data_IF_695418272718
#
_entry.id   IF_695418272718
#
_cell.length_a   1.000
_cell.length_b   1.000
_cell.length_c   1.000
_cell.angle_alpha   90.00
_cell.angle_beta   90.00
_cell.angle_gamma   90.00
#
_symmetry.space_group_name_H-M   'P 1'
#
loop_
_entity.id
_entity.type
_entity.pdbx_description
1 polymer ?
#
# COMPACT_ATOMS: atom_id res chain seq x y z
N UNK A 1 78.12 -8.83 24.04
CA UNK A 1 76.51 -9.58 23.52
C UNK A 1 75.24 -9.13 24.32
N UNK A 2 75.10 -8.26 23.43
CA UNK A 2 73.66 -7.80 23.94
C UNK A 2 72.45 -7.65 22.44
N UNK A 3 71.76 -8.99 22.94
CA UNK A 3 70.50 -9.34 22.42
C UNK A 3 69.40 -8.26 22.36
N UNK A 4 68.76 -7.78 21.14
CA UNK A 4 67.65 -7.11 20.73
C UNK A 4 66.59 -8.09 20.51
N UNK A 5 65.66 -8.05 21.66
CA UNK A 5 63.95 -8.79 21.60
C UNK A 5 63.51 -7.37 20.89
N UNK A 6 62.66 -8.23 19.50
CA UNK A 6 61.94 -7.17 18.91
C UNK A 6 60.58 -7.57 19.48
N UNK A 7 60.02 -6.39 19.97
CA UNK A 7 58.65 -6.66 20.75
C UNK A 7 57.64 -5.78 19.17
N UNK A 8 57.01 -6.65 18.71
CA UNK A 8 56.09 -6.63 18.02
C UNK A 8 54.70 -6.02 18.72
N UNK A 9 54.26 -4.45 18.41
CA UNK A 9 52.93 -4.22 18.77
C UNK A 9 51.99 -4.96 17.84
N UNK A 10 50.86 -5.73 18.28
CA UNK A 10 49.71 -5.66 17.92
C UNK A 10 48.73 -4.52 18.09
N UNK A 11 48.43 -4.12 16.95
CA UNK A 11 47.40 -3.05 16.47
C UNK A 11 45.88 -3.92 16.87
N UNK A 12 45.30 -3.97 17.94
CA UNK A 12 43.82 -4.01 17.76
C UNK A 12 43.12 -3.15 17.07
N UNK A 13 42.49 -3.53 15.90
CA UNK A 13 41.67 -2.63 15.07
C UNK A 13 40.03 -3.37 15.72
N UNK A 14 39.50 -2.39 16.96
CA UNK A 14 38.37 -2.25 17.24
C UNK A 14 37.17 -1.72 16.43
N UNK A 15 36.47 -3.33 15.78
CA UNK A 15 35.24 -2.74 14.47
C UNK A 15 34.15 -1.95 15.27
N UNK A 16 34.25 -0.76 15.24
CA UNK A 16 33.08 0.21 15.90
C UNK A 16 31.88 -0.91 14.38
N UNK A 17 30.81 -1.11 15.36
CA UNK A 17 29.52 -1.73 15.04
C UNK A 17 28.70 -0.88 15.29
N UNK A 18 28.14 0.21 14.27
CA UNK A 18 27.43 0.92 14.10
C UNK A 18 26.02 0.77 14.29
N UNK A 19 25.78 0.33 15.67
CA UNK A 19 23.73 0.45 15.79
C UNK A 19 23.34 1.22 14.80
N UNK A 20 22.64 0.72 13.81
CA UNK A 20 22.11 1.90 12.84
C UNK A 20 20.61 2.18 14.43
N UNK A 21 20.64 3.74 14.59
CA UNK A 21 19.56 4.00 15.39
C UNK A 21 18.29 3.77 14.91
N UNK A 22 17.38 3.10 14.86
CA UNK A 22 16.01 3.04 13.56
C UNK A 22 15.39 4.82 13.96
N UNK A 23 15.52 5.49 13.20
CA UNK A 23 15.65 6.66 13.21
C UNK A 23 13.90 6.76 13.35
N UNK A 24 13.67 7.71 14.35
CA UNK A 24 12.32 7.83 13.96
C UNK A 24 12.20 8.65 12.85
N UNK A 25 11.07 8.58 12.34
CA UNK A 25 10.86 9.22 10.86
C UNK A 25 9.37 9.27 10.51
N UNK A 26 9.33 10.46 10.11
CA UNK A 26 7.91 10.44 9.67
C UNK A 26 7.27 11.33 8.67
N UNK A 27 7.27 10.92 7.38
CA UNK A 27 6.78 10.85 5.64
C UNK A 27 5.16 10.48 5.37
N UNK A 28 4.33 11.33 4.80
CA UNK A 28 3.43 10.87 4.29
C UNK A 28 3.41 11.75 2.92
N UNK A 29 2.71 10.97 1.63
CA UNK A 29 2.41 11.41 0.35
C UNK A 29 0.93 11.94 0.23
N UNK A 30 0.71 13.20 -0.50
CA UNK A 30 -0.37 13.72 -0.04
C UNK A 30 -1.18 13.08 -1.00
N UNK A 31 -1.59 11.61 -1.28
CA UNK A 31 -2.86 11.32 -2.00
C UNK A 31 -4.12 11.45 -1.60
N UNK A 32 -4.95 11.63 -2.62
CA UNK A 32 -6.49 11.79 -2.15
C UNK A 32 -7.46 11.16 -1.61
N UNK A 33 -8.55 12.34 -1.20
CA UNK A 33 -9.66 11.18 -0.22
C UNK A 33 -11.01 10.68 -1.46
N UNK A 34 -10.77 9.39 -1.70
CA UNK A 34 -11.65 8.89 -2.49
C UNK A 34 -12.38 8.00 -2.03
N UNK A 35 -14.06 7.98 -1.86
CA UNK A 35 -14.59 7.12 -0.95
C UNK A 35 -15.36 6.57 -2.26
N UNK A 36 -15.76 5.04 -2.08
CA UNK A 36 -16.01 3.86 -2.98
C UNK A 36 -17.51 4.38 -3.12
N UNK A 37 -18.09 4.34 -4.62
CA UNK A 37 -19.25 4.71 -4.46
C UNK A 37 -20.33 3.91 -4.87
N UNK A 38 -20.19 2.47 -4.30
CA UNK A 38 -20.84 1.40 -4.59
C UNK A 38 -20.39 0.20 -3.77
N UNK A 39 -20.83 -0.59 -2.96
CA UNK A 39 -20.46 -1.70 -1.73
C UNK A 39 -19.18 -2.21 -1.94
N UNK A 40 -19.05 -2.53 -3.28
CA UNK A 40 -18.24 -3.76 -3.58
C UNK A 40 -17.24 -2.96 -4.55
N UNK A 41 -16.79 -1.31 -4.87
CA UNK A 41 -15.91 -0.46 -5.49
C UNK A 41 -14.79 0.08 -4.45
N UNK A 42 -14.39 -0.57 -3.69
CA UNK A 42 -13.21 -0.29 -2.52
C UNK A 42 -11.72 -0.18 -3.54
N UNK A 43 -11.58 -1.52 -4.67
CA UNK A 43 -10.56 -1.69 -5.41
C UNK A 43 -10.95 -0.73 -6.85
N UNK A 44 -11.86 0.04 -6.90
CA UNK A 44 -12.07 1.39 -8.55
C UNK A 44 -11.52 2.66 -7.60
N UNK A 45 -12.16 2.77 -6.18
CA UNK A 45 -11.82 3.67 -5.38
C UNK A 45 -10.18 3.88 -4.96
N UNK A 46 -9.65 2.83 -4.66
CA UNK A 46 -7.84 2.84 -4.44
C UNK A 46 -7.23 2.89 -5.92
N UNK A 47 -7.61 2.56 -6.39
CA UNK A 47 -7.12 2.83 -8.08
C UNK A 47 -7.52 3.98 -8.72
N UNK A 48 -8.71 4.46 -8.58
CA UNK A 48 -8.44 5.77 -8.57
C UNK A 48 -7.21 7.23 -8.11
N UNK A 49 -7.50 6.77 -6.59
CA UNK A 49 -6.38 7.10 -5.68
C UNK A 49 -5.11 7.47 -6.01
N UNK A 50 -4.79 5.90 -6.51
CA UNK A 50 -3.47 5.75 -6.62
C UNK A 50 -2.91 6.58 -7.93
N UNK A 51 -4.05 6.60 -9.03
CA UNK A 51 -3.70 6.94 -10.45
C UNK A 51 -3.68 8.08 -10.44
N UNK A 52 -4.88 9.41 -9.50
CA UNK A 52 -4.31 10.89 -9.35
C UNK A 52 -3.23 11.29 -8.68
N UNK A 53 -2.80 10.27 -8.10
CA UNK A 53 -1.08 10.94 -7.26
C UNK A 53 -0.22 10.70 -8.51
N UNK A 54 -0.52 10.08 -9.58
CA UNK A 54 0.48 9.54 -10.76
C UNK A 54 0.13 10.74 -11.91
N UNK A 55 -1.30 11.61 -11.70
CA UNK A 55 -1.52 12.76 -12.33
C UNK A 55 -2.55 12.13 -13.40
N UNK A 56 -3.33 11.06 -12.85
CA UNK A 56 -3.95 10.47 -14.12
C UNK A 56 -5.78 10.44 -13.28
N UNK A 57 -7.03 11.07 -13.36
CA UNK A 57 -7.81 11.16 -12.63
C UNK A 57 -9.30 10.68 -13.59
N UNK A 58 -8.86 8.96 -13.61
CA UNK A 58 -10.44 8.41 -14.09
C UNK A 58 -11.34 8.38 -13.14
N UNK A 59 -12.83 8.63 -13.56
CA UNK A 59 -14.10 8.17 -12.55
C UNK A 59 -13.99 6.65 -12.32
N UNK A 60 -14.15 6.52 -10.76
CA UNK A 60 -14.62 5.22 -10.77
C UNK A 60 -15.46 4.21 -11.52
N UNK A 61 -16.62 4.94 -12.01
CA UNK A 61 -17.36 4.18 -13.08
C UNK A 61 -16.50 3.82 -14.61
N UNK A 62 -15.75 4.45 -15.31
CA UNK A 62 -14.60 4.65 -15.94
C UNK A 62 -13.42 3.44 -15.57
N UNK A 63 -13.05 2.81 -14.17
CA UNK A 63 -12.33 2.13 -13.88
C UNK A 63 -12.99 1.15 -14.19
N UNK A 64 -14.06 0.54 -13.47
CA UNK A 64 -15.00 -0.59 -13.52
C UNK A 64 -15.60 -0.85 -15.44
N UNK A 65 -16.33 0.08 -16.17
CA UNK A 65 -16.43 0.10 -16.87
C UNK A 65 -15.16 -1.00 -18.06
N UNK A 66 -13.95 0.03 -17.61
CA UNK A 66 -13.10 -0.74 -18.48
C UNK A 66 -12.25 -2.34 -18.00
N UNK A 67 -12.45 -2.21 -16.18
CA UNK A 67 -11.91 -3.81 -15.81
C UNK A 67 -13.15 -4.99 -16.11
N UNK A 68 -13.90 -4.08 -16.22
CA UNK A 68 -15.22 -5.38 -16.55
C UNK A 68 -15.65 -5.42 -18.35
N UNK A 69 -15.13 -5.02 -19.11
CA UNK A 69 -15.27 -4.41 -20.68
C UNK A 69 -16.64 -4.07 -20.72
N UNK A 70 -17.20 -2.89 -20.26
CA UNK A 70 -18.75 -2.88 -20.00
C UNK A 70 -18.67 -1.35 -20.18
N UNK A 71 -19.94 -0.95 -19.93
CA UNK A 71 -20.01 0.40 -20.72
C UNK A 71 -21.53 1.07 -20.07
N UNK A 72 -21.86 0.60 -19.22
CA UNK A 72 -22.97 1.06 -18.27
C UNK A 72 -22.84 1.10 -16.60
N UNK A 73 -21.60 0.89 -16.02
CA UNK A 73 -21.24 1.39 -15.02
C UNK A 73 -21.78 2.80 -14.50
N UNK A 74 -21.18 3.68 -15.48
CA UNK A 74 -22.45 5.02 -15.15
C UNK A 74 -22.39 5.49 -16.88
N UNK A 75 -24.11 5.56 -16.93
CA UNK A 75 -24.89 5.57 -18.08
C UNK A 75 -26.01 6.54 -17.61
N UNK A 76 -26.88 7.16 -18.72
CA UNK A 76 -28.38 7.78 -18.16
C UNK A 76 -29.39 6.97 -17.70
N UNK A 77 -28.98 5.82 -16.98
CA UNK A 77 -29.57 4.91 -16.17
C UNK A 77 -29.10 4.92 -14.58
N UNK A 78 -30.31 4.86 -14.32
CA UNK A 78 -30.08 4.50 -12.42
C UNK A 78 -29.09 3.03 -12.22
N UNK A 79 -27.58 3.20 -12.04
CA UNK A 79 -26.96 1.73 -11.70
C UNK A 79 -27.96 1.18 -10.63
N UNK A 80 -27.42 -0.34 -11.66
CA UNK A 80 -28.85 -1.26 -10.46
C UNK A 80 -27.78 -1.88 -9.70
N UNK A 81 -27.86 -1.68 -7.81
CA UNK A 81 -27.21 -1.95 -6.82
C UNK A 81 -26.71 -3.07 -6.97
N UNK A 82 -27.42 -4.36 -7.78
CA UNK A 82 -27.48 -6.00 -8.39
C UNK A 82 -26.67 -6.21 -9.31
N UNK A 83 -26.36 -5.51 -9.98
CA UNK A 83 -25.17 -5.69 -10.77
C UNK A 83 -24.14 -6.27 -10.70
N UNK A 84 -23.79 -7.11 -12.38
CA UNK A 84 -22.23 -7.91 -11.44
C UNK A 84 -21.37 -6.93 -11.58
N UNK A 85 -21.72 -5.63 -12.42
CA UNK A 85 -20.47 -4.58 -11.75
C UNK A 85 -19.98 -4.02 -10.10
N UNK A 86 -21.10 -4.60 -9.50
CA UNK A 86 -20.89 -4.21 -7.94
C UNK A 86 -20.38 -5.35 -7.30
N UNK A 87 -19.72 -6.09 -7.91
CA UNK A 87 -18.59 -7.19 -7.49
C UNK A 87 -17.46 -7.09 -7.04
N UNK A 88 -16.70 -7.74 -5.91
CA UNK A 88 -15.78 -8.16 -5.79
C UNK A 88 -14.16 -7.64 -6.72
N UNK A 89 -13.14 -7.56 -6.48
CA UNK A 89 -12.28 -7.36 -7.48
C UNK A 89 -10.75 -8.11 -6.88
N UNK A 90 -10.32 -8.31 -7.39
CA UNK A 90 -8.83 -9.17 -7.06
C UNK A 90 -7.43 -7.67 -7.13
N UNK A 91 -6.62 -7.92 -6.36
CA UNK A 91 -5.40 -6.78 -5.90
C UNK A 91 -4.73 -7.49 -7.28
N UNK A 92 -4.50 -8.47 -7.74
CA UNK A 92 -3.36 -8.78 -8.94
C UNK A 92 -3.98 -10.06 -9.62
N UNK A 93 -3.19 -11.02 -10.58
CA UNK A 93 -3.01 -12.17 -10.90
C UNK A 93 -4.27 -12.28 -12.27
N UNK A 94 -5.06 -11.65 -12.42
CA UNK A 94 -6.15 -11.65 -13.34
C UNK A 94 -6.81 -10.68 -14.17
N UNK A 95 -6.79 -10.23 -15.35
CA UNK A 95 -7.73 -9.15 -16.03
C UNK A 95 -8.54 -8.78 -15.31
N UNK A 96 -8.51 -6.92 -15.32
CA UNK A 96 -9.24 -6.21 -14.59
C UNK A 96 -8.98 -6.07 -12.91
N UNK A 97 -7.74 -6.47 -12.98
CA UNK A 97 -7.37 -6.45 -11.12
C UNK A 97 -7.08 -5.12 -11.40
N UNK A 98 -6.58 -4.51 -10.08
CA UNK A 98 -5.73 -3.49 -9.64
C UNK A 98 -4.70 -3.01 -10.00
N UNK A 99 -3.60 -4.05 -9.91
CA UNK A 99 -2.69 -4.45 -11.08
C UNK A 99 -2.68 -4.14 -12.18
N UNK A 100 -3.85 -5.07 -13.07
CA UNK A 100 -4.29 -4.42 -14.70
C UNK A 100 -4.73 -2.92 -14.54
N UNK A 101 -5.56 -2.39 -13.61
CA UNK A 101 -6.18 -0.65 -13.82
C UNK A 101 -5.02 -0.16 -14.24
N UNK A 102 -3.92 -0.09 -12.95
CA UNK A 102 -3.06 1.07 -12.63
C UNK A 102 -2.08 0.92 -13.94
N UNK A 103 -1.70 -0.54 -14.04
CA UNK A 103 -1.19 -0.53 -15.44
C UNK A 103 -1.40 0.03 -16.88
N UNK A 104 -2.73 -0.03 -17.04
CA UNK A 104 -3.78 0.36 -18.12
C UNK A 104 -3.57 1.78 -17.57
N UNK A 105 -3.16 2.79 -16.76
CA UNK A 105 -3.20 4.06 -16.40
C UNK A 105 -1.91 4.67 -16.58
N UNK A 106 -0.70 3.44 -17.19
CA UNK A 106 0.32 3.61 -17.54
C UNK A 106 1.66 3.56 -16.11
N UNK A 107 0.71 2.79 -14.88
CA UNK A 107 1.76 2.69 -13.83
C UNK A 107 2.08 1.31 -13.51
N UNK A 108 3.65 1.51 -13.53
CA UNK A 108 4.01 -0.10 -12.99
C UNK A 108 4.03 -0.56 -11.83
N UNK A 109 3.66 -1.56 -11.55
CA UNK A 109 3.28 -2.25 -9.97
C UNK A 109 4.03 -3.90 -9.84
N UNK A 110 4.56 -3.72 -8.51
CA UNK A 110 5.15 -5.03 -8.43
C UNK A 110 3.98 -5.66 -7.47
N UNK A 111 3.33 -7.18 -7.20
CA UNK A 111 2.66 -7.47 -6.39
C UNK A 111 3.62 -7.95 -5.44
N UNK A 112 2.91 -8.90 -4.38
CA UNK A 112 3.32 -9.26 -3.03
C UNK A 112 2.20 -10.40 -2.19
N UNK A 113 2.15 -11.22 -2.06
CA UNK A 113 1.58 -11.77 -1.29
C UNK A 113 1.70 -11.55 0.14
N UNK A 114 1.68 -10.81 0.66
CA UNK A 114 2.22 -10.37 1.92
C UNK A 114 1.70 -8.90 2.18
N UNK A 115 1.64 -8.88 3.43
CA UNK A 115 2.22 -7.40 4.06
C UNK A 115 3.76 -7.18 3.59
N UNK A 116 3.88 -5.15 3.55
CA UNK A 116 5.00 -5.01 3.21
C UNK A 116 5.87 -4.70 4.55
N UNK A 117 7.07 -5.16 4.24
CA UNK A 117 7.74 -4.64 5.98
C UNK A 117 8.17 -3.00 5.79
N UNK A 118 7.94 -3.26 7.18
CA UNK A 118 8.44 -1.21 7.80
C UNK A 118 9.20 -0.32 6.60
N UNK A 119 10.26 -1.58 6.62
CA UNK A 119 11.20 -1.01 5.94
C UNK A 119 11.18 -1.06 4.48
N UNK A 120 10.18 -1.58 3.77
CA UNK A 120 9.61 -1.40 2.39
C UNK A 120 8.42 -0.25 2.40
N UNK A 121 7.79 -0.23 3.01
CA UNK A 121 6.78 0.87 3.43
C UNK A 121 7.65 2.26 3.23
N UNK A 122 9.22 2.50 4.51
CA UNK A 122 9.58 3.29 4.67
C UNK A 122 10.27 3.85 3.09
N UNK A 123 10.81 2.53 2.23
CA UNK A 123 11.39 3.11 1.26
C UNK A 123 10.02 3.67 -0.06
N UNK A 124 8.86 3.28 -0.02
CA UNK A 124 8.26 3.91 -1.05
C UNK A 124 7.68 5.12 -0.40
N UNK A 125 7.56 5.21 0.68
CA UNK A 125 6.89 6.50 0.63
C UNK A 125 8.09 7.55 0.58
N UNK A 126 9.36 7.01 0.87
CA UNK A 126 10.34 8.13 0.77
C UNK A 126 10.49 8.46 -0.35
N UNK A 127 10.57 7.33 -1.41
CA UNK A 127 10.61 7.82 -2.65
C UNK A 127 9.09 7.96 -3.50
N UNK A 128 8.46 8.55 -3.08
CA UNK A 128 7.36 9.16 -3.34
C UNK A 128 6.15 8.14 -4.05
N UNK A 129 6.61 6.82 -3.57
CA UNK A 129 5.46 5.81 -4.18
C UNK A 129 4.61 5.19 -3.25
N UNK A 130 3.01 5.56 -3.49
CA UNK A 130 1.89 4.81 -2.27
C UNK A 130 2.05 3.44 -2.57
N UNK A 131 1.55 2.71 -1.90
CA UNK A 131 1.25 1.36 -2.26
C UNK A 131 0.18 0.77 -1.85
N UNK A 132 -0.88 -0.10 -2.49
CA UNK A 132 -1.81 -0.91 -2.05
C UNK A 132 -1.42 -1.81 -1.57
N UNK A 133 -2.65 -2.05 -0.59
CA UNK A 133 -2.41 -3.02 0.51
C UNK A 133 -4.15 -3.57 0.35
N UNK A 134 -4.00 -4.89 0.60
CA UNK A 134 -5.35 -5.92 0.56
C UNK A 134 -5.77 -6.35 2.04
N UNK A 135 -6.64 -5.97 2.75
CA UNK A 135 -6.94 -6.45 4.13
C UNK A 135 -8.11 -7.95 3.44
N UNK A 136 -7.77 -9.01 3.99
CA UNK A 136 -8.77 -10.18 4.19
C UNK A 136 -9.26 -10.23 5.11
N UNK A 137 -10.41 -10.20 5.35
CA UNK A 137 -11.05 -10.29 6.96
C UNK A 137 -11.71 -12.06 7.07
N UNK A 138 -11.30 -12.22 8.12
CA UNK A 138 -11.24 -14.10 8.48
C UNK A 138 -12.80 -14.18 8.59
N UNK A 139 -14.11 -13.09 8.52
CA UNK A 139 -15.21 -13.83 7.96
C UNK A 139 -15.53 -13.88 6.55
N UNK A 140 -14.60 -13.69 5.88
CA UNK A 140 -14.31 -13.69 4.34
C UNK A 140 -14.69 -12.16 3.75
N UNK A 141 -13.95 -12.17 2.40
CA UNK A 141 -13.75 -11.12 1.87
C UNK A 141 -12.68 -10.54 1.83
N UNK A 142 -12.61 -8.98 1.53
CA UNK A 142 -11.72 -8.26 1.84
C UNK A 142 -11.87 -7.12 1.50
N UNK A 143 -10.83 -5.94 1.80
CA UNK A 143 -11.15 -4.44 1.57
C UNK A 143 -9.86 -4.07 0.74
N UNK A 144 -9.40 -3.22 0.11
CA UNK A 144 -8.38 -2.63 -0.29
C UNK A 144 -8.13 -0.99 -0.33
N UNK A 145 -7.12 -0.68 0.11
CA UNK A 145 -6.99 0.11 0.61
C UNK A 145 -5.39 1.18 -0.19
N UNK A 146 -5.28 2.32 0.26
CA UNK A 146 -4.25 2.84 -0.32
C UNK A 146 -2.78 3.39 0.52
N UNK A 147 -1.80 3.12 1.20
CA UNK A 147 -0.91 3.18 1.87
C UNK A 147 -0.36 4.64 1.59
N UNK A 148 0.09 5.27 2.26
CA UNK A 148 0.27 7.09 2.09
C UNK A 148 1.53 7.27 2.86
N UNK A 149 2.02 6.90 3.96
CA UNK A 149 2.69 7.40 4.92
C UNK A 149 3.57 6.54 5.97
N UNK A 150 3.23 6.64 7.01
CA UNK A 150 4.61 6.11 8.26
C UNK A 150 4.51 7.20 9.43
N UNK A 151 4.63 6.14 10.55
CA UNK A 151 5.29 7.49 11.43
C UNK A 151 6.08 6.32 12.71
N UNK A 152 6.94 6.85 12.72
CA UNK A 152 7.61 6.06 13.85
C UNK A 152 7.72 7.22 15.29
N UNK A 153 6.90 6.64 16.25
CA UNK A 153 6.63 7.70 17.34
C UNK A 153 7.23 6.41 18.39
N UNK A 154 8.91 7.36 18.67
CA UNK A 154 9.78 6.34 19.60
C UNK A 154 9.77 5.38 19.62
N UNK A 155 9.98 4.40 18.86
CA UNK A 155 9.62 3.14 18.40
C UNK A 155 8.04 2.27 18.36
N UNK A 156 7.45 3.24 18.43
CA UNK A 156 5.93 3.12 18.09
C UNK A 156 5.51 3.24 16.47
N UNK A 157 5.65 2.00 15.82
CA UNK A 157 5.39 2.57 14.15
C UNK A 157 3.68 2.32 13.84
N UNK A 158 3.54 3.53 13.10
CA UNK A 158 2.46 3.83 12.70
C UNK A 158 2.27 4.05 10.99
N UNK A 159 1.17 3.25 10.54
CA UNK A 159 1.24 2.99 8.87
C UNK A 159 -0.17 3.80 8.68
N UNK A 160 0.00 5.20 7.76
CA UNK A 160 -1.10 6.00 7.58
C UNK A 160 -1.44 5.49 5.89
N UNK A 161 -3.20 5.35 5.77
CA UNK A 161 -3.88 4.51 4.77
C UNK A 161 -5.35 5.16 4.89
N UNK A 162 -5.55 5.31 3.44
CA UNK A 162 -7.02 5.98 2.86
C UNK A 162 -7.73 4.71 2.48
N UNK A 163 -8.95 4.34 3.65
CA UNK A 163 -9.46 3.76 3.71
C UNK A 163 -10.94 4.42 2.81
N UNK A 164 -11.48 3.50 1.45
CA UNK A 164 -12.84 3.80 0.97
C UNK A 164 -13.87 4.03 1.04
N UNK A 165 -13.84 3.26 2.64
CA UNK A 165 -15.31 2.64 2.61
C UNK A 165 -15.98 4.25 3.12
N UNK A 166 -17.42 3.96 3.21
CA UNK A 166 -18.20 5.53 3.62
C UNK A 166 -18.27 5.76 5.20
N UNK A 167 -17.73 6.50 5.28
CA UNK A 167 -17.62 7.48 6.29
C UNK A 167 -16.11 7.60 7.09
N UNK A 168 -15.34 6.51 6.18
CA UNK A 168 -13.75 6.60 6.22
C UNK A 168 -13.01 7.64 6.25
N UNK A 169 -11.76 7.18 5.44
CA UNK A 169 -10.81 7.94 4.92
C UNK A 169 -9.23 7.60 5.45
N UNK A 170 -8.66 8.96 5.74
CA UNK A 170 -7.28 9.05 5.81
C UNK A 170 -7.22 8.93 7.28
N UNK A 171 -6.73 7.10 7.56
CA UNK A 171 -6.43 6.79 8.67
C UNK A 171 -5.02 6.44 9.37
N UNK A 172 -4.84 6.49 10.60
CA UNK A 172 -3.68 6.08 10.96
C UNK A 172 -3.36 4.46 12.19
N UNK A 173 -2.86 3.67 12.13
CA UNK A 173 -2.64 2.60 13.12
C UNK A 173 -1.46 2.51 13.00
N UNK A 174 -0.99 1.18 13.98
CA UNK A 174 -0.17 0.53 14.63
C UNK A 174 0.19 -0.33 13.26
N UNK A 175 1.16 -0.37 13.02
CA UNK A 175 1.77 -1.28 11.59
C UNK A 175 1.63 -2.69 12.29
N UNK A 176 1.58 -3.42 13.39
CA UNK A 176 1.06 -4.40 13.91
C UNK A 176 -0.44 -4.62 13.61
N UNK A 177 -1.32 -3.90 14.28
CA UNK A 177 -2.45 -3.58 13.90
C UNK A 177 -3.03 -4.17 11.86
N UNK A 178 -1.86 -2.95 11.41
CA UNK A 178 -2.47 -2.59 10.77
C UNK A 178 -1.77 -4.22 9.23
N UNK A 179 -0.92 -4.91 10.10
CA UNK A 179 -1.31 -6.22 9.40
C UNK A 179 -1.95 -7.23 9.79
N UNK A 180 -2.14 -7.08 11.30
CA UNK A 180 -3.31 -7.95 11.68
C UNK A 180 -3.62 -7.76 12.78
N UNK A 181 -5.25 -7.87 12.36
CA UNK A 181 -5.87 -7.63 14.28
C UNK A 181 -7.01 -8.56 13.93
N UNK A 182 -6.95 -9.03 15.62
CA UNK A 182 -7.59 -10.57 15.87
C UNK A 182 -9.30 -10.40 15.24
N UNK A 183 -9.58 -11.52 14.92
CA UNK A 183 -11.16 -11.45 14.36
C UNK A 183 -11.49 -10.34 13.46
N UNK A 184 -10.65 -9.76 13.17
CA UNK A 184 -11.04 -8.61 11.93
C UNK A 184 -10.52 -9.00 10.82
N UNK A 185 -8.69 -8.69 10.35
CA UNK A 185 -8.09 -8.78 9.41
C UNK A 185 -6.89 -9.32 9.47
N UNK A 186 -6.54 -9.75 7.97
CA UNK A 186 -4.71 -9.52 7.92
C UNK A 186 -4.23 -9.20 6.69
N UNK A 187 -3.22 -8.34 6.72
CA UNK A 187 -2.72 -7.77 5.28
C UNK A 187 -2.29 -8.87 4.63
N UNK A 188 -2.98 -9.35 3.43
CA UNK A 188 -3.25 -10.38 2.47
C UNK A 188 -1.99 -10.60 1.13
N UNK A 189 -2.14 -9.08 0.98
CA UNK A 189 -2.33 -8.93 -0.30
C UNK A 189 -1.14 -7.10 -0.66
N UNK A 190 -0.30 -6.89 -0.96
CA UNK A 190 0.29 -5.52 -1.52
C UNK A 190 0.30 -5.15 -3.10
N UNK A 191 0.56 -3.98 -3.62
CA UNK A 191 1.26 -3.54 -4.43
C UNK A 191 1.99 -2.19 -4.15
N UNK A 192 3.25 -2.83 -5.07
CA UNK A 192 4.38 -1.32 -4.77
C UNK A 192 4.31 -1.43 -6.35
N UNK A 193 3.98 0.55 -5.96
CA UNK A 193 3.81 1.66 -7.38
C UNK A 193 5.69 1.87 -7.28
N UNK A 194 5.76 1.94 -8.93
CA UNK A 194 7.08 1.92 -9.13
C UNK A 194 6.81 3.05 -10.73
N UNK A 195 7.36 4.21 -10.96
CA UNK A 195 7.25 4.83 -12.83
C UNK A 195 8.81 4.13 -12.96
#
# INVERSE_FOLDING_TARGET
MKTMHRLAAAIGIAALSSVAVAGSGYNYLGVVKVVQEHSNWCWAASSVDVLDWYGANPSQCSVVNWAFGRSDACGNNVFDWNSDANSPNALYGQAGSVQSILQNGGLSSTAYTSALSWNAIVSDVDAGHPFVMRFGWYSGGGHILVGYGYDDEQGTQYVGYMNPWPGEGFTWSTYAWTVSAAYDHTWTDSLRTSN
#
